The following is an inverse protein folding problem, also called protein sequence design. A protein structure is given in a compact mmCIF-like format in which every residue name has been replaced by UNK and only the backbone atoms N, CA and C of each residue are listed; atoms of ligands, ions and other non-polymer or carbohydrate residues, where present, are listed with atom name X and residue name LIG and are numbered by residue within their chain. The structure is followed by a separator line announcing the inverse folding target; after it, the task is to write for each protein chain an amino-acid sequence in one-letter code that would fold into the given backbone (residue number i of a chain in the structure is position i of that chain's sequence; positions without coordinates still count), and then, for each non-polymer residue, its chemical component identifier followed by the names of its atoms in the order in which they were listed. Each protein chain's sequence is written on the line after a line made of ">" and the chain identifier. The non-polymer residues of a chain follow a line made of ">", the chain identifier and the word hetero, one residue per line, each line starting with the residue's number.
data_IF_952078905219
#
_entry.id   IF_952078905219
#
_cell.length_a   1.000
_cell.length_b   1.000
_cell.length_c   1.000
_cell.angle_alpha   90.00
_cell.angle_beta   90.00
_cell.angle_gamma   90.00
#
_symmetry.space_group_name_H-M   'P 1'
#
loop_
_entity.id
_entity.type
_entity.pdbx_description
1 polymer ?
#
# COMPACT_ATOMS: atom_id res chain seq x y z
N UNK A 1 -7.38 23.22 1.45
CA UNK A 1 -8.09 22.56 0.67
C UNK A 1 -7.87 23.30 -0.68
N UNK A 2 -8.09 24.44 -0.78
CA UNK A 2 -8.08 25.56 -2.32
C UNK A 2 -6.89 25.14 -3.26
N UNK A 3 -5.80 25.05 -2.44
CA UNK A 3 -4.30 24.82 -3.07
C UNK A 3 -4.28 23.34 -3.31
N UNK A 4 -5.28 21.88 -2.91
CA UNK A 4 -5.09 20.96 -2.94
C UNK A 4 -6.17 20.27 -4.40
N UNK A 5 -5.60 21.31 -5.32
CA UNK A 5 -6.34 20.91 -6.71
C UNK A 5 -5.66 19.71 -7.71
N UNK A 6 -6.51 18.91 -7.80
CA UNK A 6 -5.82 17.64 -8.62
C UNK A 6 -5.36 17.87 -9.97
N UNK A 7 -5.15 19.08 -10.82
CA UNK A 7 -4.62 19.61 -12.10
C UNK A 7 -3.23 20.44 -11.51
N UNK A 8 -3.03 20.98 -10.10
CA UNK A 8 -1.79 21.43 -9.74
C UNK A 8 -0.80 19.81 -10.05
N UNK A 9 0.35 20.62 -10.81
CA UNK A 9 2.13 19.96 -11.06
C UNK A 9 2.37 20.16 -9.49
N UNK A 10 3.26 18.74 -9.53
CA UNK A 10 4.26 18.43 -8.77
C UNK A 10 5.19 20.28 -8.47
N UNK A 11 5.11 20.77 -6.72
CA UNK A 11 5.90 21.97 -6.17
C UNK A 11 7.22 21.91 -6.59
N UNK A 12 8.15 20.60 -6.57
CA UNK A 12 9.07 20.50 -6.02
C UNK A 12 9.78 20.04 -7.83
N UNK A 13 9.36 19.40 -9.05
CA UNK A 13 9.29 18.63 -9.98
C UNK A 13 8.61 20.01 -10.96
N UNK A 14 8.08 20.64 -10.87
CA UNK A 14 7.44 21.26 -12.04
C UNK A 14 6.65 20.57 -12.70
N UNK A 15 6.64 19.10 -12.72
CA UNK A 15 6.25 18.14 -13.37
C UNK A 15 4.29 17.82 -12.91
N UNK A 16 3.44 17.28 -14.33
CA UNK A 16 2.52 16.96 -13.99
C UNK A 16 2.46 15.65 -13.44
N UNK A 17 1.23 15.05 -11.92
CA UNK A 17 1.17 13.82 -11.80
C UNK A 17 0.84 13.10 -12.73
N UNK A 18 1.02 11.96 -12.69
CA UNK A 18 0.70 10.66 -13.71
C UNK A 18 -1.02 11.08 -13.30
N UNK A 19 -1.45 10.53 -12.26
CA UNK A 19 -2.64 10.73 -11.41
C UNK A 19 -2.97 11.48 -10.02
N UNK A 20 -4.04 11.81 -9.73
CA UNK A 20 -4.08 12.87 -8.76
C UNK A 20 -5.40 12.87 -8.05
N UNK A 21 -5.94 12.50 -7.21
CA UNK A 21 -7.47 11.90 -7.01
C UNK A 21 -7.63 12.81 -5.63
N UNK A 22 -6.72 13.71 -5.20
CA UNK A 22 -6.61 13.97 -3.29
C UNK A 22 -8.14 14.96 -3.49
N UNK A 23 -8.86 15.43 -3.78
CA UNK A 23 -9.99 15.86 -3.97
C UNK A 23 -11.22 14.84 -3.12
N UNK A 24 -11.07 14.05 -4.26
CA UNK A 24 -11.89 12.65 -4.09
C UNK A 24 -11.77 11.90 -3.03
N UNK A 25 -10.33 11.62 -2.68
CA UNK A 25 -9.62 11.39 -1.09
C UNK A 25 -10.84 12.38 0.04
N UNK A 26 -10.72 13.92 0.00
CA UNK A 26 -11.17 14.29 0.94
C UNK A 26 -12.58 14.21 0.97
N UNK A 27 -13.40 14.42 -0.06
CA UNK A 27 -14.86 14.31 -0.34
C UNK A 27 -15.20 13.00 0.15
N UNK A 28 -14.77 12.06 -0.44
CA UNK A 28 -15.33 10.60 0.38
C UNK A 28 -15.29 10.55 1.91
N UNK A 29 -13.64 10.78 2.45
CA UNK A 29 -13.34 10.63 3.83
C UNK A 29 -14.66 11.75 4.63
N UNK A 30 -14.47 13.02 3.99
CA UNK A 30 -15.33 14.01 4.66
C UNK A 30 -17.16 13.48 5.20
N UNK A 31 -17.22 12.60 4.39
CA UNK A 31 -18.77 12.62 3.96
C UNK A 31 -19.19 11.07 4.99
N UNK A 32 -18.19 10.09 4.75
CA UNK A 32 -18.02 8.96 5.73
C UNK A 32 -17.62 9.22 7.02
N UNK A 33 -17.14 10.29 7.16
CA UNK A 33 -16.69 10.49 8.50
C UNK A 33 -17.54 11.21 9.01
N UNK A 34 -18.33 12.20 8.73
CA UNK A 34 -19.61 12.46 8.59
C UNK A 34 -18.69 14.37 9.09
N UNK A 35 -17.69 14.73 8.94
CA UNK A 35 -17.16 16.16 8.72
C UNK A 35 -17.55 17.90 9.08
N UNK A 36 -18.96 17.68 8.40
CA UNK A 36 -19.88 18.21 8.15
C UNK A 36 -20.50 18.89 9.69
N UNK A 37 -20.68 17.63 10.84
CA UNK A 37 -21.04 18.14 11.90
C UNK A 37 -20.31 18.99 12.78
N UNK A 38 -18.39 19.00 12.46
CA UNK A 38 -17.67 19.32 13.35
C UNK A 38 -17.49 21.12 13.65
N UNK A 39 -17.65 21.17 15.44
CA UNK A 39 -17.98 22.33 15.38
C UNK A 39 -16.21 23.35 14.82
N UNK A 40 -16.29 24.53 14.68
CA UNK A 40 -15.03 24.99 14.59
C UNK A 40 -13.53 25.49 15.17
N UNK A 41 -14.80 25.65 16.88
CA UNK A 41 -14.16 26.37 18.30
C UNK A 41 -13.37 25.01 18.76
N UNK A 42 -12.34 24.91 18.67
CA UNK A 42 -11.60 24.40 19.65
C UNK A 42 -11.75 24.17 21.54
N UNK A 43 -12.01 23.37 21.81
CA UNK A 43 -12.47 23.04 22.88
C UNK A 43 -14.56 22.89 22.74
N UNK A 44 -15.00 23.26 22.12
CA UNK A 44 -16.55 23.06 21.83
C UNK A 44 -17.21 21.75 22.05
N UNK A 45 -17.05 20.28 21.64
CA UNK A 45 -17.27 19.37 21.47
C UNK A 45 -16.74 18.39 22.72
N UNK A 46 -17.87 18.11 23.44
CA UNK A 46 -17.70 17.29 24.94
C UNK A 46 -18.83 16.19 23.92
N UNK A 47 -18.25 14.49 24.87
CA UNK A 47 -19.04 12.99 25.20
C UNK A 47 -19.94 13.34 25.93
N UNK A 48 -20.93 12.39 26.06
CA UNK A 48 -21.68 12.24 27.61
C UNK A 48 -20.79 11.94 29.06
N UNK A 49 -19.56 11.65 28.90
CA UNK A 49 -19.15 10.72 29.99
C UNK A 49 -17.93 12.53 30.26
N UNK A 50 -17.98 13.67 29.68
CA UNK A 50 -17.33 14.57 29.99
C UNK A 50 -16.17 14.64 28.97
N UNK A 51 -15.42 13.65 28.65
CA UNK A 51 -14.16 13.85 27.67
C UNK A 51 -14.53 14.94 26.43
N UNK A 52 -12.86 15.66 26.46
CA UNK A 52 -13.03 16.98 25.56
C UNK A 52 -12.88 15.52 24.21
N UNK A 53 -13.88 16.03 22.93
CA UNK A 53 -13.68 15.43 21.52
C UNK A 53 -13.13 16.40 20.78
N UNK A 54 -12.32 16.06 19.96
CA UNK A 54 -11.88 16.73 18.74
C UNK A 54 -11.14 16.09 17.94
N UNK A 55 -12.07 16.56 16.25
CA UNK A 55 -11.31 16.00 15.22
C UNK A 55 -10.66 16.72 14.14
N UNK A 56 -9.92 16.12 13.67
CA UNK A 56 -8.62 16.58 13.25
C UNK A 56 -8.86 15.66 11.43
N UNK A 57 -7.97 16.75 10.65
CA UNK A 57 -8.14 15.98 9.28
C UNK A 57 -6.61 16.34 9.34
N UNK A 58 -5.70 15.21 7.86
CA UNK A 58 -4.71 15.65 7.47
C UNK A 58 -4.58 14.79 5.83
N UNK A 59 -3.90 15.27 5.10
CA UNK A 59 -3.31 14.56 3.95
C UNK A 59 -2.40 13.82 4.15
N UNK A 60 -2.12 12.87 3.27
CA UNK A 60 -0.94 12.19 3.22
C UNK A 60 -0.40 11.87 1.39
N UNK A 61 1.08 11.44 1.52
CA UNK A 61 1.45 11.28 -0.36
C UNK A 61 2.64 10.71 0.25
N UNK A 62 2.70 10.16 -0.91
CA UNK A 62 4.09 9.01 -0.67
C UNK A 62 5.02 8.29 -2.21
N UNK A 63 5.75 8.85 -2.57
CA UNK A 63 6.31 8.06 -3.95
C UNK A 63 5.78 7.09 -4.46
N UNK A 64 5.77 6.55 -5.81
CA UNK A 64 4.75 5.19 -6.00
C UNK A 64 5.77 4.65 -7.31
N UNK A 65 7.16 3.88 -6.91
CA UNK A 65 7.90 3.27 -7.77
C UNK A 65 7.36 2.31 -8.03
N UNK A 66 8.27 2.00 -9.23
CA UNK A 66 7.89 0.96 -9.65
C UNK A 66 9.35 -0.14 -10.03
N UNK A 67 9.71 -1.05 -9.47
CA UNK A 67 10.64 -2.00 -9.24
C UNK A 67 10.87 -3.12 -10.22
N UNK A 68 11.83 -3.40 -11.54
CA UNK A 68 12.06 -4.27 -11.96
C UNK A 68 11.29 -5.53 -12.30
N UNK A 69 10.99 -5.89 -12.95
CA UNK A 69 10.70 -7.63 -12.21
C UNK A 69 10.40 -8.81 -13.24
N UNK A 70 10.86 -9.75 -13.56
CA UNK A 70 10.91 -10.75 -13.89
C UNK A 70 9.96 -11.81 -13.59
N UNK A 71 9.14 -12.54 -14.58
CA UNK A 71 7.74 -13.11 -14.17
C UNK A 71 8.11 -14.49 -15.35
N UNK A 72 8.82 -15.86 -14.27
CA UNK A 72 8.27 -17.45 -15.25
C UNK A 72 7.49 -17.96 -14.38
N UNK A 73 5.91 -17.82 -16.14
CA UNK A 73 4.91 -19.10 -15.65
C UNK A 73 4.64 -20.36 -16.48
N UNK A 74 4.92 -21.66 -15.35
CA UNK A 74 4.71 -22.56 -16.32
C UNK A 74 3.11 -23.29 -15.62
N UNK A 75 2.36 -24.34 -16.85
CA UNK A 75 1.36 -24.83 -16.78
C UNK A 75 1.40 -26.38 -16.95
N UNK A 76 1.40 -26.84 -16.10
CA UNK A 76 1.47 -28.45 -16.92
C UNK A 76 0.27 -29.13 -17.22
N UNK A 77 0.36 -30.43 -17.98
CA UNK A 77 -0.53 -30.85 -18.19
C UNK A 77 -1.34 -32.01 -17.57
N UNK A 78 -0.32 -32.20 -16.14
CA UNK A 78 -0.96 -32.67 -14.96
C UNK A 78 -1.35 -31.91 -13.53
N UNK A 79 -1.95 -30.73 -13.80
CA UNK A 79 -3.02 -29.96 -13.51
C UNK A 79 -2.10 -28.55 -12.60
N UNK A 80 -0.62 -28.81 -12.81
CA UNK A 80 0.07 -27.97 -11.56
C UNK A 80 0.46 -26.73 -12.21
N UNK A 81 -0.10 -25.71 -11.41
CA UNK A 81 0.78 -24.11 -12.68
C UNK A 81 1.70 -23.47 -11.65
N UNK A 82 2.68 -23.07 -11.98
CA UNK A 82 4.17 -22.53 -10.74
C UNK A 82 4.19 -21.43 -12.04
N UNK A 83 4.14 -20.20 -11.14
CA UNK A 83 4.71 -18.88 -11.27
C UNK A 83 5.92 -18.65 -10.54
N UNK A 84 6.61 -18.12 -10.78
CA UNK A 84 7.99 -17.45 -9.82
C UNK A 84 8.18 -15.93 -10.61
N UNK A 85 8.14 -15.23 -9.13
CA UNK A 85 8.21 -13.76 -9.96
C UNK A 85 9.30 -13.15 -8.83
N UNK A 86 9.93 -12.02 -9.38
CA UNK A 86 10.42 -11.17 -8.91
C UNK A 86 9.71 -10.49 -7.95
N UNK A 87 10.51 -10.39 -6.38
CA UNK A 87 9.98 -9.57 -5.01
C UNK A 87 9.99 -10.55 -4.05
N UNK A 88 9.33 -10.06 -3.20
CA UNK A 88 9.56 -10.60 -1.67
C UNK A 88 8.23 -10.27 -1.02
N UNK A 89 7.59 -12.08 -0.21
CA UNK A 89 6.28 -11.52 0.68
C UNK A 89 6.68 -11.28 1.80
N UNK A 90 6.62 -10.18 2.56
CA UNK A 90 6.69 -9.81 4.18
C UNK A 90 5.72 -9.89 5.03
N UNK A 91 4.00 -10.16 4.31
CA UNK A 91 2.78 -10.20 5.55
C UNK A 91 2.22 -8.41 4.77
N UNK A 92 2.47 -8.30 3.49
CA UNK A 92 2.21 -7.42 2.90
C UNK A 92 0.55 -7.77 1.99
N UNK A 93 0.91 -9.63 0.97
CA UNK A 93 -0.06 -10.23 0.94
C UNK A 93 0.00 -9.87 -0.93
N UNK A 94 1.58 -10.02 -1.28
CA UNK A 94 1.90 -10.10 -2.33
C UNK A 94 1.56 -11.51 -3.23
N UNK A 95 1.92 -12.45 -2.69
CA UNK A 95 1.50 -14.07 -2.69
C UNK A 95 -0.37 -13.84 -3.39
N UNK A 96 -0.84 -13.48 -2.67
CA UNK A 96 -2.08 -13.60 -2.88
C UNK A 96 -2.78 -12.61 -4.25
N UNK A 97 -2.01 -11.59 -3.92
CA UNK A 97 -2.50 -10.44 -5.22
C UNK A 97 -1.84 -11.11 -6.55
N UNK A 98 -0.82 -11.53 -6.61
CA UNK A 98 0.04 -12.41 -7.77
C UNK A 98 -0.94 -13.82 -8.19
N UNK A 99 -1.56 -14.27 -7.20
CA UNK A 99 -2.65 -15.53 -7.44
C UNK A 99 -3.84 -15.02 -8.17
N UNK A 100 -4.58 -14.30 -7.47
CA UNK A 100 -5.83 -13.37 -7.92
C UNK A 100 -5.48 -12.90 -9.46
N UNK A 101 -4.14 -11.79 -9.84
CA UNK A 101 -4.26 -11.71 -11.40
C UNK A 101 -4.00 -12.85 -12.36
N UNK A 102 -3.57 -13.79 -11.76
CA UNK A 102 -3.01 -14.96 -12.58
C UNK A 102 -4.69 -15.59 -12.94
N UNK A 103 -4.91 -15.84 -12.08
CA UNK A 103 -6.43 -16.57 -12.02
C UNK A 103 -7.42 -15.73 -12.59
N UNK A 104 -7.62 -14.56 -12.84
CA UNK A 104 -8.07 -13.50 -13.59
C UNK A 104 -8.16 -13.73 -15.01
N UNK A 105 -6.88 -14.01 -15.37
CA UNK A 105 -6.59 -14.31 -16.86
C UNK A 105 -6.56 -15.82 -17.27
N UNK A 106 -6.39 -16.53 -16.85
CA UNK A 106 -6.40 -18.12 -16.96
C UNK A 106 -7.23 -18.71 -16.77
N UNK A 107 -7.22 -19.64 -17.07
CA UNK A 107 -8.81 -20.99 -16.82
C UNK A 107 -7.21 -22.19 -16.35
N UNK A 108 -7.17 -22.11 -14.93
CA UNK A 108 -6.22 -23.45 -14.14
C UNK A 108 -6.80 -23.74 -12.98
N UNK A 109 -6.82 -25.12 -12.78
CA UNK A 109 -6.93 -25.38 -11.30
C UNK A 109 -6.37 -24.46 -10.19
N UNK A 110 -7.09 -23.72 -9.33
CA UNK A 110 -6.41 -22.46 -8.15
C UNK A 110 -5.95 -23.47 -7.17
N UNK A 111 -6.47 -25.53 -6.80
CA UNK A 111 -5.70 -25.62 -6.07
C UNK A 111 -4.19 -26.78 -6.26
N UNK A 112 -3.81 -26.63 -8.02
CA UNK A 112 -2.58 -26.76 -8.51
C UNK A 112 -1.64 -25.37 -8.26
N UNK A 113 -2.20 -24.21 -8.45
CA UNK A 113 -1.37 -22.87 -8.24
C UNK A 113 -0.46 -22.82 -7.54
N UNK A 114 1.11 -22.92 -7.40
CA UNK A 114 1.81 -22.58 -6.62
C UNK A 114 2.90 -21.06 -7.16
N UNK A 115 2.73 -20.12 -6.38
CA UNK A 115 3.29 -18.56 -6.50
C UNK A 115 4.68 -19.18 -5.59
N UNK A 116 5.73 -18.53 -6.23
CA UNK A 116 6.94 -18.65 -5.59
C UNK A 116 7.82 -17.25 -5.63
N UNK A 117 7.71 -16.18 -4.84
CA UNK A 117 8.73 -15.43 -4.49
C UNK A 117 9.98 -15.46 -3.88
N UNK A 118 10.51 -14.54 -3.26
CA UNK A 118 11.16 -14.53 -2.09
C UNK A 118 12.58 -15.50 -2.44
N UNK A 119 12.72 -16.15 -3.65
CA UNK A 119 14.04 -17.28 -3.98
C UNK A 119 14.84 -16.94 -5.13
N UNK A 120 15.56 -16.99 -4.58
CA UNK A 120 16.82 -16.68 -5.70
C UNK A 120 17.47 -17.66 -6.72
N UNK A 121 17.28 -18.76 -5.75
CA UNK A 121 17.22 -19.96 -6.84
C UNK A 121 16.27 -20.23 -8.28
N UNK A 122 14.70 -19.53 -8.16
CA UNK A 122 13.50 -19.29 -8.62
C UNK A 122 14.02 -18.22 -9.64
N UNK A 123 14.00 -16.85 -9.81
CA UNK A 123 14.64 -15.61 -9.94
C UNK A 123 15.19 -14.77 -9.83
N UNK A 124 15.71 -13.67 -10.43
CA UNK A 124 16.53 -12.53 -9.39
C UNK A 124 15.32 -11.56 -8.83
N UNK A 125 15.75 -11.54 -7.64
CA UNK A 125 15.05 -10.39 -6.71
C UNK A 125 15.45 -9.12 -6.31
N UNK A 126 13.79 -8.23 -6.68
CA UNK A 126 14.26 -6.73 -6.44
C UNK A 126 14.08 -6.75 -4.96
N UNK A 127 14.62 -5.31 -4.34
CA UNK A 127 14.50 -5.05 -3.18
C UNK A 127 12.76 -4.74 -3.24
N UNK A 128 12.06 -5.06 -2.31
CA UNK A 128 10.35 -5.29 -1.86
C UNK A 128 10.36 -3.51 -0.36
N UNK A 129 10.86 -2.34 -1.00
CA UNK A 129 10.51 -1.56 0.04
C UNK A 129 10.06 -0.28 -0.56
N UNK A 130 9.99 0.82 0.06
CA UNK A 130 9.16 1.72 -0.60
C UNK A 130 8.33 2.09 -1.82
N UNK A 131 7.36 0.97 -1.12
CA UNK A 131 5.65 0.70 -1.08
C UNK A 131 5.91 -0.38 -2.76
N UNK A 132 6.79 -0.70 -3.02
CA UNK A 132 6.74 -0.62 -4.96
C UNK A 132 6.88 -2.43 -5.28
N UNK A 133 6.61 -3.37 -3.86
CA UNK A 133 6.70 -4.73 -3.97
C UNK A 133 5.56 -5.08 -5.06
N UNK A 134 4.06 -4.97 -5.07
CA UNK A 134 2.86 -4.64 -6.01
C UNK A 134 2.83 -4.53 -7.51
N UNK A 135 3.51 -2.91 -7.53
CA UNK A 135 3.74 -2.45 -8.38
C UNK A 135 4.91 -2.44 -9.77
N UNK A 136 5.99 -3.58 -9.42
CA UNK A 136 6.97 -4.60 -9.75
C UNK A 136 6.18 -5.58 -9.68
N UNK A 137 5.79 -6.81 -9.61
CA UNK A 137 5.07 -7.68 -9.75
C UNK A 137 3.77 -8.21 -10.03
N UNK A 138 3.03 -7.14 -10.02
CA UNK A 138 1.87 -7.57 -10.89
C UNK A 138 1.95 -7.00 -12.48
N UNK A 139 2.25 -6.04 -13.02
CA UNK A 139 2.99 -5.62 -13.85
C UNK A 139 3.14 -6.64 -14.84
N UNK A 140 4.45 -7.64 -14.30
CA UNK A 140 5.09 -8.41 -15.12
C UNK A 140 4.50 -10.19 -14.97
N UNK A 141 3.33 -10.37 -13.83
CA UNK A 141 2.49 -11.05 -14.03
C UNK A 141 1.04 -11.46 -14.79
N UNK A 142 0.76 -10.01 -15.00
CA UNK A 142 -0.03 -10.00 -16.02
C UNK A 142 0.74 -10.01 -17.69
N UNK A 143 1.96 -9.35 -17.76
CA UNK A 143 2.40 -9.85 -18.65
C UNK A 143 2.87 -11.46 -19.32
N UNK A 144 2.80 -12.32 -17.97
CA UNK A 144 3.15 -13.42 -18.14
C UNK A 144 1.88 -14.60 -18.69
N UNK A 145 0.40 -13.80 -18.05
CA UNK A 145 -0.50 -14.38 -18.51
C UNK A 145 -0.98 -14.20 -19.93
N UNK A 146 -0.63 -12.72 -20.69
CA UNK A 146 -0.82 -12.16 -21.83
C UNK A 146 -0.13 -13.33 -22.83
N UNK A 147 1.33 -13.44 -22.37
CA UNK A 147 2.35 -14.13 -23.55
C UNK A 147 1.95 -15.54 -23.04
N UNK A 148 1.67 -16.48 -21.91
CA UNK A 148 0.83 -17.31 -22.38
C UNK A 148 -0.27 -17.60 -22.80
N UNK A 149 -1.41 -16.67 -22.82
CA UNK A 149 -2.36 -16.80 -23.86
C UNK A 149 -1.87 -16.68 -25.38
N UNK A 150 -1.26 -15.94 -25.10
CA UNK A 150 -0.84 -16.15 -27.29
C UNK A 150 0.07 -16.93 -27.55
N UNK A 151 1.15 -17.89 -26.55
CA UNK A 151 1.73 -19.22 -26.69
C UNK A 151 0.30 -20.06 -26.61
N UNK A 152 -0.33 -19.85 -26.10
CA UNK A 152 -1.48 -20.86 -25.71
C UNK A 152 -2.34 -21.28 -27.39
N UNK A 153 -2.51 -19.71 -27.66
CA UNK A 153 -3.17 -19.84 -28.96
C UNK A 153 -2.61 -19.99 -30.16
N UNK A 154 -0.88 -19.87 -30.32
CA UNK A 154 -0.14 -20.37 -30.96
C UNK A 154 -0.04 -21.95 -31.50
N UNK A 155 0.04 -22.54 -30.17
CA UNK A 155 0.13 -23.64 -29.83
C UNK A 155 -1.27 -24.62 -30.74
N UNK A 156 -2.06 -23.90 -30.16
CA UNK A 156 -3.48 -24.62 -30.86
C UNK A 156 -4.02 -24.57 -31.98
N UNK A 157 -3.08 -23.44 -32.63
CA UNK A 157 -3.18 -23.25 -34.15
C UNK A 157 -4.53 -23.77 -35.01
N UNK A 158 -5.64 -23.10 -34.09
CA UNK A 158 -7.09 -22.85 -34.68
C UNK A 158 -7.76 -24.05 -34.36
N UNK A 159 -7.36 -24.77 -33.68
CA UNK A 159 -8.27 -26.01 -33.29
C UNK A 159 -8.50 -26.01 -32.14
N UNK A 160 -10.03 -25.60 -31.41
CA UNK A 160 -10.59 -26.08 -30.35
C UNK A 160 -10.52 -27.19 -29.69
N UNK A 161 -10.06 -26.88 -28.53
CA UNK A 161 -10.17 -27.84 -27.40
C UNK A 161 -10.89 -27.43 -26.08
N UNK A 162 -12.10 -28.20 -25.74
CA UNK A 162 -12.52 -28.38 -24.50
C UNK A 162 -11.74 -28.38 -23.07
N UNK A 163 -12.16 -27.67 -22.17
CA UNK A 163 -11.59 -27.98 -20.83
C UNK A 163 -10.30 -26.75 -20.60
N UNK A 164 -10.27 -26.70 -19.18
CA UNK A 164 -9.44 -25.52 -18.55
C UNK A 164 -7.64 -25.70 -19.32
N UNK A 165 -6.91 -24.81 -19.28
CA UNK A 165 -5.63 -25.12 -20.41
C UNK A 165 -4.91 -26.29 -20.19
N UNK A 166 -4.85 -27.07 -18.56
CA UNK A 166 -4.41 -28.57 -17.83
C UNK A 166 -4.87 -29.43 -19.20
N UNK A 167 -6.29 -29.68 -19.46
CA UNK A 167 -6.67 -30.53 -19.97
C UNK A 167 -6.37 -30.39 -21.32
N UNK A 168 -6.50 -29.28 -22.10
CA UNK A 168 -6.10 -28.90 -23.26
C UNK A 168 -4.37 -28.96 -23.48
N UNK A 169 -3.63 -29.05 -23.16
CA UNK A 169 -2.21 -29.52 -22.66
C UNK A 169 -1.92 -30.73 -22.90
N UNK A 170 -3.02 -31.91 -22.32
CA UNK A 170 -2.88 -33.57 -22.24
C UNK A 170 -3.86 -33.42 -23.66
N UNK A 171 -4.68 -33.56 -23.76
CA UNK A 171 -5.41 -33.57 -24.73
C UNK A 171 -4.16 -33.63 -26.38
N UNK A 172 -3.09 -32.74 -26.32
CA UNK A 172 -2.58 -32.38 -27.49
C UNK A 172 -1.28 -33.14 -27.22
N UNK A 173 -1.07 -33.97 -26.24
CA UNK A 173 0.15 -34.41 -25.38
C UNK A 173 1.08 -33.23 -25.34
N UNK A 174 0.86 -32.16 -24.70
CA UNK A 174 2.03 -31.30 -24.55
C UNK A 174 2.35 -31.64 -22.63
N UNK A 175 3.12 -31.93 -22.26
CA UNK A 175 3.46 -32.35 -20.51
C UNK A 175 3.54 -30.37 -19.96
N UNK A 176 3.81 -29.51 -21.04
CA UNK A 176 3.53 -28.09 -20.38
C UNK A 176 4.08 -27.17 -21.39
N UNK A 177 4.03 -26.29 -21.06
CA UNK A 177 3.70 -24.28 -21.89
C UNK A 177 4.52 -23.85 -20.57
N UNK A 178 5.75 -23.31 -21.02
CA UNK A 178 6.13 -22.15 -19.98
C UNK A 178 7.05 -20.94 -20.77
N UNK A 179 6.40 -19.63 -19.93
CA UNK A 179 7.02 -18.58 -20.66
C UNK A 179 7.49 -17.76 -19.62
N UNK A 180 8.44 -16.71 -19.88
CA UNK A 180 9.00 -15.63 -19.26
C UNK A 180 9.24 -14.69 -19.80
N UNK A 181 8.99 -13.54 -18.98
CA UNK A 181 8.58 -12.20 -19.54
C UNK A 181 9.60 -11.20 -18.09
N UNK A 182 9.72 -10.57 -18.59
CA UNK A 182 10.26 -8.92 -17.62
C UNK A 182 9.45 -7.45 -17.92
N UNK A 183 9.87 -7.19 -17.13
CA UNK A 183 8.70 -5.99 -17.15
C UNK A 183 9.48 -4.65 -16.52
N UNK A 184 9.93 -3.56 -16.97
CA UNK A 184 10.43 -2.29 -16.09
C UNK A 184 9.36 -1.19 -16.27
N UNK A 185 9.84 0.04 -15.00
CA UNK A 185 9.12 1.11 -15.09
C UNK A 185 9.46 1.60 -16.37
N UNK A 186 7.74 2.64 -16.61
CA UNK A 186 7.65 3.53 -17.85
C UNK A 186 9.19 4.66 -18.08
N UNK A 187 9.51 4.60 -18.86
CA UNK A 187 10.61 5.34 -19.02
C UNK A 187 11.85 4.26 -18.80
N UNK A 188 12.24 3.78 -18.14
CA UNK A 188 13.43 2.13 -18.05
C UNK A 188 13.68 1.59 -19.26
N UNK A 189 14.97 1.65 -19.41
CA UNK A 189 15.74 0.97 -20.14
C UNK A 189 15.33 -0.99 -19.98
N UNK A 190 15.74 -1.66 -21.06
CA UNK A 190 15.94 -2.87 -20.33
C UNK A 190 17.59 -3.30 -19.55
N UNK A 191 17.83 -2.12 -19.68
CA UNK A 191 19.73 -2.56 -19.16
C UNK A 191 19.23 -2.67 -17.42
N UNK A 192 17.84 -2.33 -17.07
CA UNK A 192 17.77 -2.39 -15.43
C UNK A 192 17.33 -4.29 -15.39
N UNK A 193 16.65 -4.61 -16.45
CA UNK A 193 16.48 -6.63 -16.21
C UNK A 193 17.87 -7.05 -15.47
N UNK A 194 18.92 -6.46 -16.51
CA UNK A 194 20.15 -7.20 -16.88
C UNK A 194 20.75 -6.63 -15.49
N UNK A 195 20.72 -5.75 -14.87
CA UNK A 195 21.44 -5.21 -13.39
C UNK A 195 20.73 -6.19 -12.66
N UNK A 196 19.51 -6.15 -12.94
CA UNK A 196 18.78 -7.17 -11.87
C UNK A 196 19.18 -9.04 -12.03
N UNK A 197 19.28 -9.11 -13.37
CA UNK A 197 20.14 -10.36 -13.34
C UNK A 197 21.45 -10.72 -12.58
N UNK A 198 22.23 -9.73 -12.91
CA UNK A 198 24.06 -9.41 -12.55
C UNK A 198 23.71 -9.32 -10.90
N UNK A 199 22.88 -8.33 -10.40
CA UNK A 199 23.41 -8.19 -8.91
C UNK A 199 22.76 -8.80 -8.09
N UNK A 200 21.53 -9.19 -8.96
CA UNK A 200 20.54 -9.91 -7.80
C UNK A 200 19.59 -9.20 -7.04
N UNK A 201 19.74 -7.50 -6.98
CA UNK A 201 19.13 -6.62 -6.43
C UNK A 201 18.73 -5.67 -7.42
N UNK A 202 17.16 -5.47 -7.50
CA UNK A 202 16.68 -4.24 -8.38
C UNK A 202 15.91 -3.64 -7.36
N UNK A 203 16.74 -2.13 -7.12
CA UNK A 203 16.53 -1.17 -7.08
C UNK A 203 14.94 -0.76 -7.42
N UNK A 204 14.32 0.53 -6.18
CA UNK A 204 13.15 0.99 -6.68
C UNK A 204 13.27 1.43 -7.71
N UNK A 205 12.70 1.34 -8.81
CA UNK A 205 12.78 2.35 -9.96
C UNK A 205 13.05 3.84 -10.17
N UNK A 206 13.31 3.95 -11.32
CA UNK A 206 14.12 5.97 -11.58
C UNK A 206 12.62 6.20 -11.35
N UNK A 207 12.61 7.73 -10.84
CA UNK A 207 12.09 8.89 -11.17
C UNK A 207 11.82 8.56 -12.87
N UNK A 208 10.28 8.96 -13.06
CA UNK A 208 9.32 8.98 -14.34
C UNK A 208 10.23 10.54 -14.80
N UNK A 209 10.44 10.33 -15.75
CA UNK A 209 10.83 11.45 -16.43
C UNK A 209 10.23 12.50 -16.83
N UNK A 210 8.94 12.42 -17.41
CA UNK A 210 7.68 12.97 -17.70
C UNK A 210 6.63 13.44 -16.87
N UNK A 211 6.60 13.04 -15.57
CA UNK A 211 5.98 12.89 -14.23
C UNK A 211 6.13 12.51 -12.99
N UNK A 212 5.14 13.25 -12.74
CA UNK A 212 5.58 12.58 -10.73
C UNK A 212 4.66 11.62 -10.59
N UNK A 213 5.56 10.22 -10.19
CA UNK A 213 4.04 9.67 -9.57
C UNK A 213 3.97 9.27 -7.91
N UNK A 214 2.36 9.63 -7.34
CA UNK A 214 2.55 9.67 -5.92
C UNK A 214 1.09 8.74 -5.69
N UNK A 215 1.15 8.54 -4.50
CA UNK A 215 -0.48 7.93 -3.89
C UNK A 215 -0.17 8.91 -3.19
N UNK A 216 -1.90 9.45 -2.80
CA UNK A 216 -2.59 9.76 -2.04
C UNK A 216 -3.17 9.21 -0.87
N UNK A 217 -3.64 9.92 0.22
CA UNK A 217 -4.60 9.48 1.22
C UNK A 217 -4.70 10.88 2.22
N UNK A 218 -6.51 10.49 2.49
CA UNK A 218 -7.19 11.66 2.87
C UNK A 218 -7.32 10.82 4.70
N UNK A 219 -7.06 12.01 5.69
CA UNK A 219 -7.34 10.81 7.00
C UNK A 219 -8.08 11.65 8.03
N UNK A 220 -8.97 11.57 8.54
CA UNK A 220 -10.17 11.96 9.30
C UNK A 220 -10.01 11.17 10.62
N UNK A 221 -9.76 11.71 11.70
CA UNK A 221 -9.87 11.41 13.07
C UNK A 221 -10.55 11.68 13.87
N UNK A 222 -11.05 11.26 15.17
CA UNK A 222 -11.60 11.77 16.56
C UNK A 222 -11.03 11.16 17.20
N UNK A 223 -10.14 11.93 18.02
CA UNK A 223 -9.62 11.50 19.45
C UNK A 223 -10.77 12.18 20.56
N UNK A 224 -10.72 11.82 21.75
CA UNK A 224 -11.37 11.86 23.37
C UNK A 224 -9.71 12.20 24.59
N UNK A 225 -10.12 12.83 24.99
CA UNK A 225 -8.90 13.56 25.78
C UNK A 225 -9.70 13.04 27.08
N UNK A 226 -9.54 12.20 28.36
CA UNK A 226 -9.90 12.14 29.41
C UNK A 226 -10.00 13.82 30.02
N UNK A 227 -10.96 14.35 31.48
CA UNK A 227 -10.63 15.34 31.57
C UNK A 227 -9.73 15.52 32.69
N UNK A 228 -9.88 14.19 33.37
CA UNK A 228 -8.95 13.87 34.65
C UNK A 228 -7.60 13.42 34.05
N UNK A 229 -7.60 12.49 33.63
CA UNK A 229 -6.03 11.88 33.63
C UNK A 229 -5.16 12.67 32.39
N UNK A 230 -6.31 13.05 31.30
CA UNK A 230 -5.53 14.17 30.25
C UNK A 230 -5.47 12.76 29.35
N UNK A 231 -5.55 11.59 29.24
CA UNK A 231 -5.27 10.26 28.35
C UNK A 231 -5.93 10.66 27.36
N UNK A 232 -5.31 10.32 26.01
CA UNK A 232 -5.66 10.63 24.84
C UNK A 232 -6.31 9.02 24.33
N UNK A 233 -7.23 9.03 23.58
CA UNK A 233 -7.81 8.10 22.69
C UNK A 233 -8.40 8.43 21.47
N UNK A 234 -8.11 7.68 20.48
CA UNK A 234 -8.41 7.91 19.21
C UNK A 234 -10.24 6.56 19.09
N UNK A 235 -11.11 6.72 19.45
CA UNK A 235 -12.46 5.39 18.91
C UNK A 235 -12.47 5.43 17.68
N UNK A 236 -12.32 6.49 16.54
CA UNK A 236 -12.14 6.75 14.87
C UNK A 236 -11.52 6.94 14.56
N UNK A 237 -11.29 6.55 13.52
CA UNK A 237 -10.61 7.05 11.89
C UNK A 237 -10.83 6.50 10.55
N UNK A 238 -11.19 7.56 10.01
CA UNK A 238 -11.74 7.22 8.70
C UNK A 238 -10.43 7.76 7.55
N UNK A 239 -9.97 6.66 6.46
CA UNK A 239 -8.78 7.11 5.53
C UNK A 239 -9.35 6.58 4.40
N UNK A 240 -9.16 7.11 3.29
CA UNK A 240 -9.68 7.50 1.80
C UNK A 240 -8.78 7.43 1.20
N UNK A 241 -8.00 6.38 0.24
CA UNK A 241 -6.98 6.15 -0.41
C UNK A 241 -7.05 6.35 -1.55
N UNK A 242 -6.28 7.00 -2.36
CA UNK A 242 -5.88 7.05 -4.25
C UNK A 242 -4.59 6.29 -4.31
N UNK A 243 -4.74 5.01 -4.40
CA UNK A 243 -3.32 3.73 -4.77
C UNK A 243 -3.73 3.36 -6.46
N UNK A 244 -4.13 4.17 -7.51
CA UNK A 244 -4.57 3.44 -8.67
C UNK A 244 -5.66 2.37 -8.24
N UNK A 245 -5.42 1.57 -9.18
CA UNK A 245 -6.26 -0.16 -9.31
C UNK A 245 -5.82 -1.04 -7.78
N UNK A 246 -7.02 -1.49 -7.14
CA UNK A 246 -6.53 -2.32 -5.97
C UNK A 246 -7.18 -3.62 -6.83
N UNK A 247 -5.84 -5.00 -6.46
CA UNK A 247 -6.20 -6.17 -7.18
C UNK A 247 -7.22 -6.89 -6.23
N UNK A 248 -6.50 -6.76 -4.60
CA UNK A 248 -7.11 -7.14 -3.53
C UNK A 248 -7.45 -6.48 -2.20
N UNK A 249 -8.70 -6.12 -2.51
CA UNK A 249 -9.84 -5.22 -1.88
C UNK A 249 -9.08 -5.70 -0.24
N UNK A 250 -8.80 -7.30 0.39
CA UNK A 250 -8.60 -7.62 1.51
C UNK A 250 -7.63 -7.12 2.61
N UNK A 251 -6.19 -7.65 0.99
CA UNK A 251 -4.68 -6.84 1.46
C UNK A 251 -4.90 -6.04 1.58
N UNK A 252 -5.03 -4.85 0.60
CA UNK A 252 -5.22 -3.40 0.62
C UNK A 252 -5.72 -3.12 2.04
N UNK A 253 -6.94 -3.32 2.36
CA UNK A 253 -7.54 -3.05 3.37
C UNK A 253 -6.71 -3.49 4.69
N UNK A 254 -6.08 -4.55 4.64
CA UNK A 254 -4.98 -4.79 6.04
C UNK A 254 -3.87 -4.16 6.06
N UNK A 255 -3.20 -3.27 5.39
CA UNK A 255 -2.34 -2.53 5.08
C UNK A 255 -2.49 -1.23 5.65
N UNK A 256 -3.65 -0.87 4.95
CA UNK A 256 -4.19 0.45 5.77
C UNK A 256 -4.53 0.62 6.97
N UNK A 257 -5.17 -0.59 8.11
CA UNK A 257 -5.50 -0.56 9.12
C UNK A 257 -4.10 -0.72 9.93
N UNK A 258 -2.77 -1.09 9.59
CA UNK A 258 -1.49 -1.57 9.68
C UNK A 258 -0.81 -0.28 9.75
N UNK A 259 -0.94 0.66 8.76
CA UNK A 259 -0.53 2.29 8.62
C UNK A 259 -1.22 2.66 9.36
N UNK A 260 -2.40 2.88 9.47
CA UNK A 260 -3.21 3.95 10.61
C UNK A 260 -2.69 3.08 12.36
N UNK A 261 -2.56 2.20 12.47
CA UNK A 261 -1.70 1.76 14.10
C UNK A 261 -0.66 2.05 14.34
N UNK A 262 0.48 1.82 13.31
CA UNK A 262 1.47 2.17 13.32
C UNK A 262 2.00 4.01 13.44
N UNK A 263 1.53 5.06 12.30
CA UNK A 263 0.74 5.93 12.86
C UNK A 263 0.37 6.63 14.30
N UNK A 264 -0.36 5.97 15.07
CA UNK A 264 -0.94 5.97 16.38
C UNK A 264 -0.34 6.05 17.54
N UNK A 265 0.65 4.86 17.24
CA UNK A 265 1.31 3.87 18.08
C UNK A 265 2.80 5.34 18.23
N UNK A 266 3.51 5.66 17.25
CA UNK A 266 4.04 6.71 16.98
C UNK A 266 3.87 8.20 17.59
N UNK A 267 2.37 8.37 17.22
CA UNK A 267 2.15 9.47 17.75
C UNK A 267 1.69 9.53 19.47
N UNK A 268 1.15 8.45 19.60
CA UNK A 268 0.83 8.00 21.33
C UNK A 268 1.44 7.62 22.25
N UNK A 269 2.48 6.58 21.89
CA UNK A 269 3.16 5.66 22.54
C UNK A 269 4.64 5.27 22.77
N UNK A 270 4.98 5.25 21.27
CA UNK A 270 6.67 5.01 21.21
C UNK A 270 7.50 6.01 21.38
N UNK A 271 8.37 5.87 22.11
CA UNK A 271 9.51 7.04 22.66
C UNK A 271 10.40 6.27 22.75
N UNK A 272 11.80 6.46 21.95
CA UNK A 272 12.91 5.64 22.19
C UNK A 272 13.97 6.81 22.87
N UNK A 273 14.32 6.15 23.99
CA UNK A 273 14.75 6.70 25.18
C UNK A 273 16.07 6.38 25.39
N UNK A 274 17.43 7.49 25.44
CA UNK A 274 18.43 6.88 25.34
C UNK A 274 18.76 7.85 26.90
N UNK A 275 20.07 7.21 27.33
CA UNK A 275 20.69 7.22 28.76
C UNK A 275 22.23 8.00 28.13
N UNK A 276 21.90 9.61 28.38
CA UNK A 276 23.10 10.72 28.18
C UNK A 276 24.50 9.95 29.08
N UNK A 277 24.24 9.40 29.82
CA UNK A 277 26.00 9.14 30.36
C UNK A 277 26.16 7.90 30.15
N UNK A 278 26.01 6.89 29.00
CA UNK A 278 26.19 5.90 28.41
C UNK A 278 25.91 5.53 27.26
N UNK A 279 25.04 6.20 26.61
CA UNK A 279 24.67 6.38 25.24
C UNK A 279 24.27 5.33 24.76
N UNK A 280 23.16 4.14 25.88
CA UNK A 280 22.61 3.14 25.74
C UNK A 280 21.11 3.33 25.47
N UNK A 281 20.49 2.53 25.22
CA UNK A 281 18.91 2.37 24.89
C UNK A 281 18.29 2.38 26.39
N UNK A 282 17.69 3.50 27.17
CA UNK A 282 16.99 2.69 28.38
C UNK A 282 15.26 1.86 28.20
N UNK A 283 14.96 1.96 27.15
CA UNK A 283 13.85 1.42 26.80
C UNK A 283 13.83 0.38 25.30
N UNK A 284 14.58 -0.87 25.75
CA UNK A 284 15.21 -1.90 24.71
C UNK A 284 14.39 -2.92 24.81
N UNK A 285 13.63 -2.98 25.20
CA UNK A 285 12.17 -4.28 25.33
C UNK A 285 10.81 -3.91 24.82
N UNK A 286 10.12 -5.00 25.13
CA UNK A 286 8.59 -4.87 24.41
C UNK A 286 7.96 -4.58 26.13
N UNK A 287 8.71 -4.64 27.20
CA UNK A 287 7.71 -4.09 28.16
C UNK A 287 8.24 -2.51 28.49
N UNK A 288 9.39 -2.04 28.13
CA UNK A 288 9.43 -0.50 28.31
C UNK A 288 9.62 0.54 26.98
N UNK A 289 9.36 -0.59 26.01
CA UNK A 289 9.07 0.53 24.48
C UNK A 289 7.64 0.44 24.78
N UNK A 290 7.10 0.72 24.66
CA UNK A 290 5.60 0.90 25.05
C UNK A 290 5.27 0.80 23.18
N UNK A 291 4.50 -0.36 22.31
CA UNK A 291 3.61 -0.10 20.89
C UNK A 291 1.99 -0.22 21.45
N UNK A 292 1.53 0.51 20.29
CA UNK A 292 -0.26 0.28 20.56
C UNK A 292 -0.52 -1.19 20.67
N UNK A 293 -1.51 -1.62 21.60
CA UNK A 293 -2.09 -2.95 21.48
C UNK A 293 -3.71 -2.73 20.91
N UNK A 294 -4.08 -3.74 20.71
CA UNK A 294 -5.18 -3.59 20.10
C UNK A 294 -6.81 -3.19 20.68
N UNK A 295 -6.14 -3.09 22.45
CA UNK A 295 -7.29 -2.34 23.27
C UNK A 295 -6.90 -0.93 23.18
N UNK A 296 -5.70 -0.32 22.20
CA UNK A 296 -5.71 0.83 22.23
C UNK A 296 -6.62 1.92 20.99
N UNK A 297 -6.28 0.99 19.98
CA UNK A 297 -7.34 1.05 18.87
C UNK A 297 -8.61 1.19 18.66
N UNK A 298 -9.61 1.93 18.15
CA UNK A 298 -11.01 2.33 17.98
C UNK A 298 -10.92 1.46 16.83
N UNK A 299 -11.98 2.14 16.01
CA UNK A 299 -12.60 1.98 14.23
C UNK A 299 -11.94 2.42 13.52
N UNK A 300 -11.16 1.68 12.54
CA UNK A 300 -10.96 2.10 11.66
C UNK A 300 -11.90 2.02 10.38
N UNK A 301 -12.13 2.84 9.35
CA UNK A 301 -12.73 2.54 8.36
C UNK A 301 -12.00 2.91 6.98
N UNK A 302 -11.91 2.17 5.61
CA UNK A 302 -10.87 2.19 4.82
C UNK A 302 -11.83 2.38 3.80
N UNK A 303 -11.42 3.26 2.60
CA UNK A 303 -12.43 3.72 1.44
C UNK A 303 -10.92 3.48 0.74
N UNK A 304 -11.05 3.67 -0.81
CA UNK A 304 -10.20 3.63 -2.40
C UNK A 304 -11.25 4.20 -2.83
N UNK A 305 -10.35 4.86 -4.08
CA UNK A 305 -11.13 6.01 -5.04
C UNK A 305 -11.43 5.01 -6.07
N UNK A 306 -10.34 4.07 -6.26
CA UNK A 306 -10.19 2.81 -7.25
C UNK A 306 -9.96 3.68 -8.54
N UNK A 307 -9.77 4.54 -9.00
CA UNK A 307 -8.95 4.98 -10.51
C UNK A 307 -7.80 4.08 -11.00
N UNK A 308 -7.74 3.46 -11.71
CA UNK A 308 -6.44 3.48 -12.65
C UNK A 308 -5.59 4.60 -12.94
N UNK A 309 -4.05 4.10 -12.54
CA UNK A 309 -3.10 5.30 -13.46
C UNK A 309 -2.34 4.48 -14.22
N UNK A 310 -2.90 4.19 -15.49
CA UNK A 310 -2.42 3.83 -16.83
C UNK A 310 -0.86 4.25 -17.19
N UNK A 311 -0.28 5.71 -16.49
CA UNK A 311 0.66 5.76 -16.87
C UNK A 311 2.40 5.75 -15.73
N UNK A 312 1.29 5.33 -14.67
CA UNK A 312 2.47 4.50 -13.04
C UNK A 312 2.87 3.03 -13.98
N UNK A 313 2.12 2.33 -14.48
CA UNK A 313 2.27 0.99 -14.66
C UNK A 313 1.23 0.21 -15.80
N UNK A 314 2.10 -0.37 -16.30
CA UNK A 314 0.62 -1.49 -17.13
C UNK A 314 -0.58 -2.35 -16.58
N UNK A 315 -0.33 -2.01 -14.93
CA UNK A 315 -1.82 -2.51 -14.27
C UNK A 315 -2.76 -1.42 -13.25
N UNK A 316 -1.77 -0.28 -13.59
CA UNK A 316 -2.56 0.58 -13.10
C UNK A 316 -2.24 0.81 -11.74
N UNK A 317 -1.48 0.67 -11.28
CA UNK A 317 -1.53 0.59 -9.89
C UNK A 317 -0.68 1.51 -9.31
N UNK A 318 -0.67 2.05 -7.73
CA UNK A 318 0.33 3.34 -7.27
C UNK A 318 0.86 2.14 -6.02
N UNK A 319 1.98 2.66 -5.28
CA UNK A 319 2.03 2.04 -3.59
C UNK A 319 0.95 2.45 -2.69
N UNK A 320 1.00 1.64 -1.81
CA UNK A 320 0.04 1.64 -0.53
C UNK A 320 0.60 1.63 0.83
N UNK A 321 1.85 0.64 0.75
CA UNK A 321 2.09 0.17 2.13
C UNK A 321 2.59 1.60 2.74
N UNK A 322 3.89 2.66 2.33
CA UNK A 322 4.22 3.62 3.38
C UNK A 322 2.60 5.02 3.74
N UNK A 323 2.37 5.48 2.26
CA UNK A 323 1.43 6.63 2.19
C UNK A 323 0.30 6.62 3.20
N UNK A 324 -0.16 5.15 3.92
CA UNK A 324 -0.92 4.92 4.87
C UNK A 324 -0.45 6.27 6.37
N UNK A 325 0.84 5.92 7.08
CA UNK A 325 1.59 6.48 7.91
C UNK A 325 1.46 8.16 7.50
N UNK A 326 1.59 8.13 6.22
CA UNK A 326 2.08 9.77 5.85
C UNK A 326 0.13 10.35 6.15
N UNK A 327 0.84 11.54 6.71
CA UNK A 327 -0.21 12.55 7.34
C UNK A 327 -1.25 11.97 8.87
N UNK A 328 -1.33 11.14 8.72
CA UNK A 328 -1.99 10.08 10.25
C UNK A 328 -1.50 11.10 11.34
N UNK A 329 -0.65 11.03 11.70
CA UNK A 329 0.11 11.69 13.07
C UNK A 329 -0.59 13.23 12.94
N UNK A 330 -0.24 13.81 12.16
CA UNK A 330 -0.74 15.25 11.63
C UNK A 330 -2.66 15.29 11.70
N UNK A 331 -2.85 14.49 11.85
CA UNK A 331 -4.56 14.22 11.67
C UNK A 331 -5.05 14.04 13.30
N UNK A 332 -4.18 13.03 14.07
CA UNK A 332 -4.27 12.93 15.58
C UNK A 332 -3.84 14.28 16.22
N UNK A 333 -2.72 14.99 15.57
CA UNK A 333 -2.39 16.42 16.52
C UNK A 333 -3.31 17.25 16.56
N UNK A 334 -4.09 17.47 15.07
CA UNK A 334 -4.97 18.59 14.32
C UNK A 334 -6.10 17.93 15.42
N UNK A 335 -6.56 17.25 15.64
CA UNK A 335 -8.07 16.29 16.36
C UNK A 335 -7.47 16.68 17.94
N UNK A 336 -6.54 16.67 18.54
CA UNK A 336 -5.77 17.11 19.63
C UNK A 336 -6.28 18.56 20.06
N UNK A 337 -5.40 19.41 18.97
CA UNK A 337 -5.85 20.72 19.14
C UNK A 337 -7.24 21.49 18.88
N UNK A 338 -7.69 20.68 18.21
CA UNK A 338 -9.29 20.96 18.32
C UNK A 338 -10.08 20.58 19.81
N UNK A 339 -9.98 19.14 19.76
CA UNK A 339 -10.40 18.92 21.53
C UNK A 339 -10.14 19.89 22.71
N UNK A 340 -8.88 20.43 22.59
CA UNK A 340 -7.80 20.76 23.84
C UNK A 340 -7.46 22.66 23.46
N UNK A 341 -7.66 22.93 22.20
CA UNK A 341 -6.86 24.09 21.85
C UNK A 341 -5.25 24.30 22.18
N UNK A 342 -4.68 23.14 22.48
CA UNK A 342 -3.21 23.20 22.79
C UNK A 342 -2.53 22.26 21.41
N UNK A 343 -1.59 23.39 20.85
CA UNK A 343 -1.05 23.17 19.52
C UNK A 343 0.67 22.32 19.93
N UNK A 344 0.37 20.98 19.61
CA UNK A 344 1.32 20.11 19.90
C UNK A 344 2.23 19.53 18.27
N UNK A 345 3.85 19.99 18.52
CA UNK A 345 4.63 20.10 17.41
C UNK A 345 5.55 19.03 17.36
N UNK A 346 5.68 18.35 18.83
CA UNK A 346 6.75 16.99 18.98
C UNK A 346 5.92 15.46 19.42
N UNK A 347 6.33 14.93 18.85
CA UNK A 347 6.13 13.31 18.71
C UNK A 347 7.29 12.75 19.98
N UNK A 348 6.09 11.89 20.70
CA UNK A 348 5.11 11.28 21.15
C UNK A 348 4.28 12.46 21.75
N UNK A 349 2.92 12.56 21.45
CA UNK A 349 2.03 13.54 22.41
C UNK A 349 1.61 13.05 23.30
N UNK A 350 3.00 13.38 24.43
CA UNK A 350 2.29 13.49 25.73
C UNK A 350 1.39 13.76 26.77
N UNK A 351 0.79 12.86 27.80
CA UNK A 351 -0.29 13.52 28.99
C UNK A 351 0.15 14.65 29.46
N UNK A 352 1.52 15.01 29.98
CA UNK A 352 2.31 16.36 30.46
C UNK A 352 2.28 17.47 29.29
N UNK A 353 1.98 17.28 27.79
CA UNK A 353 1.96 18.41 27.40
C UNK A 353 0.31 19.04 27.30
N UNK A 354 -0.52 18.37 27.63
CA UNK A 354 -1.93 18.52 27.93
C UNK A 354 -2.22 19.13 29.30
N UNK A 355 -1.18 19.10 30.14
CA UNK A 355 -1.26 20.16 31.36
C UNK A 355 -1.12 21.59 31.91
#
# INVERSE_FOLDING_TARGET
>A
LRLNNDGQPDPLSGKPYSSRFVTECITQGARRFGWSRRSHAPGSMTAPNGAQVGWGMALGNYPSPMSPAIATLRIGANGRTRITVSGHEMGQGIKTTIANTLLQGLDVDPNGLEVVIGDTSAAPQHQTGASCGTAGCVPATLKAVRRMQAALQELMDGRSVPGNIHRQLATIRRPYLQVEVSEVAPGQGAEAIEYLRVSGDGAAGPEYPEFTSMSWIAHFVEVRVEPTTRRIRMPRCVSVVDCGRVISPRTARSQVHGGVVWAFSAALREATEIDPRYGGYLNCDLAEYLIAVNADIGEIEVGFVYKPDPLANSAGLKSLGEVVMAGASAAIANAIFHATGKRLRSMPFRIEDLL
#
